data_IF_907483155239
#
_entry.id   IF_907483155239
#
_cell.length_a   1.000
_cell.length_b   1.000
_cell.length_c   1.000
_cell.angle_alpha   90.00
_cell.angle_beta   90.00
_cell.angle_gamma   90.00
#
_symmetry.space_group_name_H-M   'P 1'
#
loop_
_entity.id
_entity.type
_entity.pdbx_description
1 polymer ?
#
# COMPACT_ATOMS: atom_id res chain seq x y z
N UNK A 1 -2.67 -6.29 19.98
CA UNK A 1 -4.33 -6.11 20.18
C UNK A 1 -4.07 -7.71 20.16
N UNK A 2 -5.19 -8.66 21.17
CA UNK A 2 -5.50 -10.08 20.26
C UNK A 2 -6.92 -10.42 19.78
N UNK A 3 -7.33 -11.24 18.63
CA UNK A 3 -8.37 -11.03 18.00
C UNK A 3 -8.94 -12.33 19.01
N UNK A 4 -10.31 -12.28 19.16
CA UNK A 4 -11.12 -12.48 20.12
C UNK A 4 -12.21 -12.96 19.05
N UNK A 5 -12.82 -14.30 18.72
CA UNK A 5 -13.70 -14.79 17.59
C UNK A 5 -14.95 -14.33 18.34
N UNK A 6 -15.40 -13.42 17.70
CA UNK A 6 -16.93 -12.33 18.14
C UNK A 6 -17.93 -12.87 16.89
N UNK A 7 -19.06 -13.36 17.42
CA UNK A 7 -20.15 -13.39 16.33
C UNK A 7 -21.35 -12.25 17.07
N UNK A 8 -22.50 -11.93 15.95
CA UNK A 8 -23.24 -10.68 16.36
C UNK A 8 -24.16 -11.19 17.44
N UNK A 9 -24.50 -12.97 17.37
CA UNK A 9 -24.94 -13.27 18.71
C UNK A 9 -24.28 -12.86 20.06
N UNK A 10 -22.46 -13.10 20.05
CA UNK A 10 -21.81 -13.00 21.07
C UNK A 10 -22.33 -11.12 21.67
N UNK A 11 -22.17 -10.15 20.52
CA UNK A 11 -22.40 -8.51 20.60
C UNK A 11 -23.82 -8.61 21.30
N UNK A 12 -24.60 -9.22 20.61
CA UNK A 12 -25.91 -8.82 21.37
C UNK A 12 -26.09 -9.25 22.89
N UNK A 13 -25.39 -10.50 23.49
CA UNK A 13 -25.64 -11.12 24.55
C UNK A 13 -24.84 -9.50 25.61
N UNK A 14 -23.61 -8.90 24.97
CA UNK A 14 -22.75 -8.41 25.64
C UNK A 14 -23.27 -7.05 25.71
N UNK A 15 -24.25 -6.80 24.94
CA UNK A 15 -25.44 -5.34 24.79
C UNK A 15 -26.31 -5.37 25.88
N UNK A 16 -27.34 -6.53 25.90
CA UNK A 16 -27.97 -6.93 26.81
C UNK A 16 -27.29 -7.53 27.94
N UNK A 17 -26.36 -7.35 28.27
CA UNK A 17 -25.22 -7.45 30.21
C UNK A 17 -25.33 -6.31 30.25
N UNK A 18 -25.08 -5.17 29.04
CA UNK A 18 -24.60 -3.77 29.73
C UNK A 18 -26.45 -2.74 29.85
N UNK A 19 -26.99 -3.19 29.24
CA UNK A 19 -28.60 -2.72 29.26
C UNK A 19 -28.83 -2.69 30.70
N UNK A 20 -28.57 -4.24 31.15
CA UNK A 20 -29.09 -5.10 32.84
C UNK A 20 -28.34 -4.40 33.59
N UNK A 21 -27.20 -4.20 33.70
CA UNK A 21 -26.17 -3.47 34.41
C UNK A 21 -26.63 -1.71 34.39
N UNK A 22 -26.89 -1.06 33.34
CA UNK A 22 -27.31 0.40 33.53
C UNK A 22 -28.78 0.57 34.39
N UNK A 23 -29.87 -0.44 34.05
CA UNK A 23 -30.93 -0.87 34.94
C UNK A 23 -30.68 -0.36 36.36
N UNK A 24 -29.47 -1.66 36.81
CA UNK A 24 -29.68 -1.53 38.07
C UNK A 24 -28.45 -0.61 38.77
N UNK A 25 -27.85 0.02 38.34
CA UNK A 25 -26.65 1.03 38.76
C UNK A 25 -26.71 2.26 38.44
N UNK A 26 -27.36 2.70 37.23
CA UNK A 26 -27.44 4.05 36.53
C UNK A 26 -26.61 4.78 35.70
N UNK A 27 -26.26 5.80 35.02
CA UNK A 27 -25.15 6.18 34.57
C UNK A 27 -24.93 6.16 32.87
N UNK A 28 -24.00 6.48 32.09
CA UNK A 28 -23.97 6.70 30.58
C UNK A 28 -23.59 4.90 30.16
N UNK A 29 -24.54 4.87 29.27
CA UNK A 29 -24.37 3.34 28.50
C UNK A 29 -23.44 3.15 28.10
N UNK A 30 -22.54 3.84 27.50
CA UNK A 30 -21.31 3.38 27.12
C UNK A 30 -20.33 2.94 28.22
N UNK A 31 -20.14 3.58 29.01
CA UNK A 31 -19.32 3.30 30.61
C UNK A 31 -19.30 1.60 30.14
N UNK A 32 -20.98 1.48 30.56
CA UNK A 32 -21.56 0.12 30.94
C UNK A 32 -20.85 -1.35 30.12
N UNK A 33 -20.92 -0.73 28.53
CA UNK A 33 -19.96 -1.50 27.83
C UNK A 33 -18.49 -1.77 27.49
N UNK A 34 -17.91 -0.41 28.04
CA UNK A 34 -16.99 -0.74 28.08
C UNK A 34 -16.39 -2.06 29.47
N UNK A 35 -17.26 -1.62 30.76
CA UNK A 35 -17.33 -2.06 31.78
C UNK A 35 -17.13 -4.25 31.21
N UNK A 36 -18.23 -4.32 30.62
CA UNK A 36 -18.82 -5.28 30.46
C UNK A 36 -17.75 -6.00 29.17
N UNK A 37 -17.08 -5.11 28.41
CA UNK A 37 -16.18 -5.41 27.37
C UNK A 37 -14.84 -6.34 27.97
N UNK A 38 -14.65 -5.31 29.09
CA UNK A 38 -13.41 -5.87 30.03
C UNK A 38 -13.90 -6.75 30.89
N UNK A 39 -14.94 -7.30 31.25
CA UNK A 39 -15.19 -8.27 31.95
C UNK A 39 -14.97 -9.64 30.79
N UNK A 40 -15.30 -9.45 29.59
CA UNK A 40 -15.09 -10.62 28.92
C UNK A 40 -14.05 -10.96 28.29
N UNK A 41 -13.16 -9.92 28.20
CA UNK A 41 -11.29 -9.68 27.95
C UNK A 41 -11.15 -9.00 26.54
N UNK A 42 -11.64 -8.21 26.52
CA UNK A 42 -11.58 -7.52 25.93
C UNK A 42 -11.29 -5.96 26.13
N UNK A 43 -10.31 -5.47 25.71
CA UNK A 43 -9.81 -3.95 26.15
C UNK A 43 -10.74 -2.88 26.45
N UNK A 44 -11.55 -2.70 25.42
CA UNK A 44 -13.07 -1.49 25.26
C UNK A 44 -14.46 -2.50 24.50
N UNK A 45 -15.01 -1.36 24.53
CA UNK A 45 -16.59 -1.81 23.76
C UNK A 45 -16.03 -1.87 22.25
N UNK A 46 -15.31 -0.57 21.45
CA UNK A 46 -14.71 -0.43 20.35
C UNK A 46 -13.70 -2.03 19.58
N UNK A 47 -13.51 -2.45 21.03
CA UNK A 47 -12.41 -3.82 20.65
C UNK A 47 -13.18 -5.31 20.69
N UNK A 48 -14.35 -5.32 20.71
CA UNK A 48 -15.69 -6.29 20.58
C UNK A 48 -16.21 -5.63 19.17
N UNK A 49 -16.31 -4.08 18.64
CA UNK A 49 -16.90 -4.54 17.77
C UNK A 49 -16.24 -4.48 16.35
N UNK A 50 -14.37 -4.38 16.67
CA UNK A 50 -13.55 -4.69 15.79
C UNK A 50 -13.41 -6.57 15.30
N UNK A 51 -13.21 -7.02 16.67
CA UNK A 51 -13.36 -8.34 16.64
C UNK A 51 -14.53 -9.02 15.90
N UNK A 52 -15.88 -8.65 16.17
CA UNK A 52 -17.01 -8.70 15.23
C UNK A 52 -16.72 -8.61 13.90
N UNK A 53 -16.52 -7.41 13.28
CA UNK A 53 -16.12 -6.95 11.70
C UNK A 53 -15.26 -7.77 11.27
N UNK A 54 -14.20 -8.54 11.79
CA UNK A 54 -13.02 -9.41 11.33
C UNK A 54 -13.67 -10.92 11.85
N UNK A 55 -14.59 -11.47 12.36
CA UNK A 55 -15.19 -12.81 12.47
C UNK A 55 -15.88 -12.87 11.56
N UNK A 56 -17.09 -11.74 11.04
CA UNK A 56 -18.61 -12.26 10.81
C UNK A 56 -18.16 -11.18 9.37
N UNK A 57 -16.79 -10.84 9.23
CA UNK A 57 -15.90 -9.93 8.18
C UNK A 57 -16.73 -11.77 6.69
N UNK A 58 -17.49 -11.21 5.49
CA UNK A 58 -17.85 -12.43 4.72
C UNK A 58 -16.23 -12.79 4.04
N UNK A 59 -16.28 -13.86 3.69
CA UNK A 59 -15.27 -14.45 2.81
C UNK A 59 -15.33 -13.70 2.02
N UNK A 60 -14.49 -12.96 1.35
CA UNK A 60 -14.47 -11.99 -0.11
C UNK A 60 -13.88 -13.38 -0.89
N UNK A 61 -15.53 -13.35 -2.20
CA UNK A 61 -15.06 -13.74 -3.24
C UNK A 61 -14.34 -13.59 -4.14
N UNK A 62 -13.63 -12.28 -4.09
CA UNK A 62 -12.58 -11.65 -4.88
C UNK A 62 -11.24 -12.32 -4.07
N UNK A 63 -10.43 -13.26 -4.71
CA UNK A 63 -9.72 -13.91 -4.24
C UNK A 63 -8.18 -13.11 -5.03
N UNK A 64 -7.06 -13.39 -4.91
CA UNK A 64 -5.59 -12.67 -5.83
C UNK A 64 -5.65 -12.68 -7.22
N UNK A 65 -6.24 -14.64 -7.39
CA UNK A 65 -6.71 -14.82 -8.27
C UNK A 65 -7.33 -14.16 -9.74
N UNK A 66 -8.55 -13.57 -9.47
CA UNK A 66 -9.11 -12.71 -9.96
C UNK A 66 -9.07 -11.28 -10.17
N UNK A 67 -8.05 -10.65 -9.24
CA UNK A 67 -7.24 -9.12 -9.83
C UNK A 67 -6.72 -9.45 -10.57
N UNK A 68 -5.61 -10.77 -10.26
CA UNK A 68 -4.74 -10.99 -11.64
C UNK A 68 -5.65 -11.56 -12.91
N UNK A 69 -6.28 -12.12 -12.97
CA UNK A 69 -7.16 -12.27 -14.40
C UNK A 69 -7.51 -10.95 -14.90
N UNK A 70 -8.22 -9.87 -13.84
CA UNK A 70 -9.06 -8.72 -14.43
C UNK A 70 -7.75 -7.79 -14.75
N UNK A 71 -6.41 -7.57 -14.17
CA UNK A 71 -5.86 -7.24 -14.83
C UNK A 71 -5.07 -7.70 -16.12
N UNK A 72 -4.86 -9.09 -16.46
CA UNK A 72 -4.60 -9.98 -17.51
C UNK A 72 -5.48 -9.52 -18.86
N UNK A 73 -6.81 -9.57 -18.57
CA UNK A 73 -7.86 -9.02 -19.45
C UNK A 73 -7.94 -7.70 -19.64
N UNK A 74 -7.32 -6.80 -19.04
CA UNK A 74 -7.21 -5.35 -18.93
C UNK A 74 -5.84 -5.10 -20.40
N UNK A 75 -5.07 -5.81 -19.78
CA UNK A 75 -4.04 -5.94 -20.66
C UNK A 75 -3.98 -6.52 -22.46
N UNK A 76 -4.64 -7.44 -22.19
CA UNK A 76 -4.81 -8.21 -23.11
C UNK A 76 -6.21 -7.15 -24.50
N UNK A 77 -6.30 -5.92 -23.46
CA UNK A 77 -7.39 -5.55 -24.57
C UNK A 77 -6.45 -3.88 -24.88
N UNK A 78 -5.53 -3.76 -24.28
CA UNK A 78 -4.74 -2.37 -24.31
C UNK A 78 -4.87 -1.40 -23.22
N UNK A 79 -5.65 -1.60 -22.56
CA UNK A 79 -6.63 -1.17 -21.48
C UNK A 79 -5.29 -0.79 -20.20
N UNK A 80 -4.63 0.32 -19.63
CA UNK A 80 -4.26 0.84 -18.59
C UNK A 80 -5.20 0.48 -17.20
N UNK A 81 -5.16 -0.38 -16.51
CA UNK A 81 -5.93 -0.20 -14.99
C UNK A 81 -4.40 -0.58 -13.96
N UNK A 82 -5.03 -0.21 -12.76
CA UNK A 82 -4.45 0.09 -11.66
C UNK A 82 -4.92 -0.12 -10.38
N UNK A 83 -5.12 -1.21 -9.75
CA UNK A 83 -5.59 -1.55 -8.81
C UNK A 83 -5.01 -1.66 -7.21
N UNK A 84 -5.70 -1.46 -6.49
CA UNK A 84 -5.11 -2.05 -4.64
C UNK A 84 -5.82 -2.85 -4.34
N UNK A 85 -5.55 -4.24 -3.80
CA UNK A 85 -6.55 -5.22 -2.87
C UNK A 85 -6.41 -4.71 -1.80
N UNK A 86 -7.95 -5.04 -1.54
CA UNK A 86 -8.43 -4.76 -0.24
C UNK A 86 -7.90 -5.74 0.91
N UNK A 87 -8.07 -5.73 2.64
CA UNK A 87 -7.85 -6.11 3.58
C UNK A 87 -8.48 -7.98 3.18
N UNK A 88 -9.37 -8.29 2.39
CA UNK A 88 -10.32 -9.57 2.29
C UNK A 88 -9.22 -10.28 1.18
N UNK A 89 -8.12 -9.58 0.28
CA UNK A 89 -7.04 -10.41 -0.19
C UNK A 89 -5.87 -11.09 0.49
N UNK A 90 -5.32 -9.97 1.39
CA UNK A 90 -4.23 -10.14 2.44
C UNK A 90 -3.99 -9.74 3.30
N UNK A 91 -4.01 -10.37 4.84
CA UNK A 91 -4.11 -9.29 5.99
C UNK A 91 -2.71 -9.10 6.38
N UNK A 92 -1.77 -9.13 5.41
CA UNK A 92 -0.28 -8.51 5.51
C UNK A 92 -0.36 -6.71 5.26
N UNK A 93 -0.93 -6.86 4.39
CA UNK A 93 -0.94 -5.13 3.34
C UNK A 93 -1.97 -5.26 2.18
N UNK A 94 -2.31 -4.20 1.56
CA UNK A 94 -2.77 -3.57 0.03
C UNK A 94 -1.27 -4.47 -0.72
N UNK A 95 -1.46 -4.99 -1.20
CA UNK A 95 -0.83 -5.23 -2.83
C UNK A 95 -1.53 -4.61 -4.09
N UNK A 96 -0.31 -4.21 -4.72
CA UNK A 96 -0.79 -3.44 -6.12
C UNK A 96 -0.36 -4.01 -7.28
N UNK A 97 -1.71 -4.20 -8.16
CA UNK A 97 -1.63 -4.61 -9.44
C UNK A 97 -1.83 -3.77 -10.62
N UNK A 98 -1.52 -4.23 -11.86
CA UNK A 98 -1.48 -3.07 -13.04
C UNK A 98 -1.24 -3.61 -14.33
N UNK A 99 -1.87 -3.29 -15.36
CA UNK A 99 -1.35 -3.21 -16.70
C UNK A 99 -0.88 -1.99 -17.36
N UNK A 100 -0.28 -2.00 -18.16
CA UNK A 100 0.26 -0.98 -19.27
C UNK A 100 -0.04 -0.52 -20.53
N UNK A 101 -0.72 -1.51 -20.80
CA UNK A 101 -1.66 -1.49 -22.16
C UNK A 101 -0.53 -1.45 -23.03
N UNK A 102 0.62 -1.43 -23.11
CA UNK A 102 1.29 -1.58 -24.19
C UNK A 102 2.38 -3.62 -24.24
N UNK A 103 2.23 -4.22 -23.38
CA UNK A 103 2.25 -5.56 -22.79
C UNK A 103 2.75 -6.34 -22.15
N UNK A 104 2.76 -5.35 -20.97
CA UNK A 104 3.20 -5.47 -19.73
C UNK A 104 2.06 -5.62 -18.29
N UNK A 105 2.35 -6.68 -17.59
CA UNK A 105 1.59 -6.68 -15.87
C UNK A 105 2.03 -6.86 -14.95
N UNK A 106 1.71 -6.45 -13.66
CA UNK A 106 2.64 -6.59 -12.73
C UNK A 106 2.07 -6.79 -11.17
N UNK A 107 2.65 -7.76 -10.58
CA UNK A 107 1.91 -7.74 -9.20
C UNK A 107 3.20 -6.97 -8.24
N UNK A 108 3.09 -5.98 -7.17
CA UNK A 108 3.93 -5.22 -6.50
C UNK A 108 3.32 -5.26 -4.74
N UNK A 109 4.05 -5.91 -4.01
CA UNK A 109 4.05 -5.43 -2.27
C UNK A 109 4.68 -4.01 -2.38
N UNK A 110 4.30 -3.01 -1.83
CA UNK A 110 3.99 -1.56 -1.96
C UNK A 110 5.05 -0.89 -0.63
N UNK A 111 5.04 -1.81 0.58
CA UNK A 111 5.82 -2.12 1.69
C UNK A 111 7.35 -1.87 1.56
N UNK A 112 7.94 -3.62 0.67
CA UNK A 112 9.27 -3.50 0.02
C UNK A 112 9.57 -3.34 -1.25
N UNK A 113 8.65 -2.70 -1.65
CA UNK A 113 8.97 -2.90 -3.30
C UNK A 113 9.13 -4.39 -4.14
N UNK A 114 8.95 -5.20 -3.38
CA UNK A 114 8.92 -6.36 -4.54
C UNK A 114 8.05 -6.68 -5.53
N UNK A 115 8.31 -7.28 -6.14
CA UNK A 115 7.13 -7.28 -7.85
C UNK A 115 7.57 -8.38 -8.63
N UNK A 116 6.59 -9.38 -8.95
CA UNK A 116 6.00 -10.34 -9.66
C UNK A 116 5.87 -9.72 -11.25
N UNK A 117 6.27 -10.54 -11.73
CA UNK A 117 5.54 -10.06 -13.63
C UNK A 117 4.40 -11.14 -13.65
N UNK A 118 3.48 -10.80 -13.90
CA UNK A 118 2.30 -11.19 -14.71
C UNK A 118 2.00 -11.21 -16.29
N UNK A 119 2.88 -10.54 -16.65
CA UNK A 119 2.95 -10.68 -18.49
C UNK A 119 4.39 -9.77 -18.57
N UNK A 120 4.79 -10.19 -19.56
CA UNK A 120 6.29 -9.67 -20.37
C UNK A 120 6.15 -9.43 -21.91
N UNK A 121 6.49 -7.93 -22.39
CA UNK A 121 6.36 -8.25 -24.00
C UNK A 121 5.30 -8.76 -24.33
N UNK A 122 3.83 -9.03 -24.27
CA UNK A 122 2.91 -9.43 -24.34
C UNK A 122 2.90 -10.92 -23.89
N UNK A 123 4.32 -11.80 -23.53
CA UNK A 123 3.92 -13.50 -22.76
C UNK A 123 3.48 -13.35 -21.40
N UNK A 124 2.19 -14.33 -21.17
CA UNK A 124 2.10 -14.54 -20.28
C UNK A 124 2.65 -15.26 -19.69
N UNK A 125 2.91 -15.03 -18.24
CA UNK A 125 4.39 -15.75 -17.10
C UNK A 125 2.76 -16.97 -16.63
N UNK A 126 4.02 -17.80 -15.64
CA UNK A 126 2.97 -18.37 -14.63
C UNK A 126 2.62 -17.50 -13.34
N UNK A 127 1.54 -18.28 -12.96
CA UNK A 127 0.89 -17.29 -11.58
C UNK A 127 1.94 -17.60 -10.55
N UNK A 128 2.65 -16.29 -10.00
CA UNK A 128 3.73 -16.29 -9.21
C UNK A 128 3.42 -16.10 -7.73
N UNK A 129 2.16 -16.48 -6.81
CA UNK A 129 1.77 -17.22 -5.91
C UNK A 129 0.51 -18.41 -5.67
N UNK A 130 0.37 -18.83 -4.49
CA UNK A 130 -0.69 -19.71 -4.02
C UNK A 130 -1.65 -19.21 -2.94
N UNK A 131 -2.79 -19.36 -3.41
CA UNK A 131 -3.81 -19.24 -2.25
C UNK A 131 -4.13 -20.53 -1.54
N UNK A 132 -3.90 -20.19 0.52
CA UNK A 132 -4.50 -20.64 0.92
C UNK A 132 -5.89 -20.43 1.73
N UNK A 133 -5.91 -21.13 2.39
CA UNK A 133 -7.05 -20.90 3.44
C UNK A 133 -6.95 -19.91 4.30
N UNK A 134 -5.60 -19.69 4.98
CA UNK A 134 -4.96 -18.97 5.83
C UNK A 134 -4.67 -17.79 5.34
N UNK A 135 -4.08 -17.76 3.89
CA UNK A 135 -3.19 -16.38 3.49
C UNK A 135 -2.86 -16.57 1.92
N UNK A 136 -1.57 -16.16 1.67
CA UNK A 136 -1.32 -16.05 0.05
C UNK A 136 0.14 -15.98 0.10
N UNK A 137 0.99 -17.30 -0.61
CA UNK A 137 2.17 -17.22 -0.80
C UNK A 137 2.94 -16.65 -2.31
N UNK A 138 3.41 -15.53 -2.23
CA UNK A 138 3.79 -15.15 -3.99
C UNK A 138 5.54 -15.04 -3.57
N UNK A 139 5.47 -15.78 -4.69
CA UNK A 139 7.17 -15.98 -5.40
C UNK A 139 7.40 -14.70 -6.03
N UNK A 140 8.25 -14.00 -5.49
CA UNK A 140 8.49 -12.50 -5.97
C UNK A 140 9.72 -12.99 -7.46
N UNK A 141 9.57 -12.12 -8.21
CA UNK A 141 11.07 -12.22 -9.17
C UNK A 141 11.95 -11.17 -8.77
N UNK A 142 11.68 -10.04 -8.35
CA UNK A 142 12.82 -8.90 -7.70
C UNK A 142 11.96 -7.68 -6.95
N UNK A 143 12.52 -6.46 -7.44
CA UNK A 143 11.93 -5.92 -7.26
C UNK A 143 12.00 -4.48 -8.28
N UNK A 144 10.88 -3.21 -7.67
CA UNK A 144 10.34 -2.18 -8.71
C UNK A 144 10.37 -0.94 -7.76
N UNK A 145 10.92 -0.01 -8.29
CA UNK A 145 10.95 1.21 -7.77
C UNK A 145 11.00 2.23 -9.09
N UNK A 146 10.40 3.21 -8.45
CA UNK A 146 9.89 4.43 -9.54
C UNK A 146 10.95 5.68 -9.17
N UNK A 147 11.52 5.81 -10.41
CA UNK A 147 12.63 6.79 -10.54
C UNK A 147 12.39 7.87 -12.03
N UNK A 148 11.71 9.12 -11.48
CA UNK A 148 10.79 10.14 -12.23
C UNK A 148 9.98 9.90 -13.19
N UNK A 149 9.88 9.57 -14.40
CA UNK A 149 9.05 8.41 -15.87
C UNK A 149 9.43 7.29 -15.45
N UNK A 150 10.23 7.08 -14.68
CA UNK A 150 10.78 5.29 -15.42
C UNK A 150 10.31 4.38 -13.93
N UNK A 151 10.34 3.19 -14.37
CA UNK A 151 10.19 2.05 -13.80
C UNK A 151 11.08 1.57 -13.57
N UNK A 152 12.06 1.00 -12.63
CA UNK A 152 13.14 0.46 -12.59
C UNK A 152 13.09 -0.51 -11.88
N UNK A 153 13.49 -1.97 -12.66
CA UNK A 153 13.43 -3.21 -12.33
C UNK A 153 14.72 -3.71 -11.55
N UNK A 154 14.59 -4.48 -11.05
CA UNK A 154 15.79 -5.80 -10.63
C UNK A 154 15.54 -6.71 -10.32
N UNK A 155 15.34 -7.75 -11.27
CA UNK A 155 14.40 -9.36 -11.20
C UNK A 155 15.22 -10.24 -11.56
N UNK A 156 16.44 -10.73 -11.24
CA UNK A 156 17.55 -11.32 -11.06
C UNK A 156 16.70 -12.48 -11.42
N UNK A 157 15.64 -13.42 -10.70
CA UNK A 157 15.37 -14.56 -11.44
C UNK A 157 14.19 -14.49 -12.43
N UNK A 158 14.19 -13.34 -13.16
CA UNK A 158 13.99 -13.27 -14.62
C UNK A 158 14.91 -12.84 -15.68
N UNK A 159 15.86 -13.39 -16.18
CA UNK A 159 16.93 -13.13 -17.16
C UNK A 159 16.20 -11.95 -17.85
N UNK A 160 15.01 -12.38 -18.45
CA UNK A 160 14.41 -11.68 -19.59
C UNK A 160 14.07 -10.35 -19.24
N UNK A 161 13.83 -10.18 -18.10
CA UNK A 161 13.82 -8.40 -17.37
C UNK A 161 14.84 -7.78 -16.61
N UNK A 162 15.91 -8.83 -15.57
CA UNK A 162 16.65 -8.55 -15.10
C UNK A 162 16.90 -7.40 -14.40
N UNK A 163 17.81 -6.48 -14.54
CA UNK A 163 18.28 -5.25 -14.37
C UNK A 163 17.76 -3.83 -15.00
N UNK A 164 17.04 -3.54 -15.18
CA UNK A 164 16.20 -2.10 -15.95
C UNK A 164 15.85 -1.34 -16.12
N UNK A 165 15.87 0.19 -16.55
CA UNK A 165 14.78 0.97 -16.26
C UNK A 165 13.89 0.95 -18.09
N UNK A 166 12.72 0.77 -17.32
CA UNK A 166 11.27 0.91 -18.47
C UNK A 166 10.68 2.11 -18.47
N UNK A 167 10.51 3.03 -19.53
CA UNK A 167 9.58 4.49 -20.02
C UNK A 167 8.36 3.61 -19.99
N UNK A 168 7.39 4.54 -20.61
CA UNK A 168 6.18 4.32 -21.27
C UNK A 168 4.66 3.78 -20.28
N UNK A 169 5.37 3.36 -18.94
CA UNK A 169 4.61 2.64 -17.67
C UNK A 169 3.20 4.39 -17.06
N UNK A 170 2.23 3.78 -16.80
CA UNK A 170 1.36 4.75 -15.96
C UNK A 170 1.99 4.82 -14.79
N UNK A 171 3.01 5.40 -15.15
CA UNK A 171 3.97 6.07 -12.93
C UNK A 171 3.38 6.76 -12.37
N UNK A 172 2.47 7.74 -12.95
CA UNK A 172 1.77 8.56 -12.09
C UNK A 172 0.50 8.47 -11.22
N UNK A 173 0.23 7.25 -12.10
CA UNK A 173 -1.13 6.20 -11.29
C UNK A 173 -0.64 5.32 -10.15
N UNK A 174 0.48 4.72 -10.51
CA UNK A 174 1.40 3.49 -9.65
C UNK A 174 1.74 4.63 -8.26
N UNK A 175 2.74 5.26 -8.64
CA UNK A 175 3.35 6.20 -7.76
C UNK A 175 1.61 6.55 -6.71
N UNK A 176 0.70 7.11 -7.11
CA UNK A 176 -0.31 7.24 -6.50
C UNK A 176 -1.01 6.44 -5.39
N UNK A 177 -1.17 5.13 -5.97
CA UNK A 177 -1.51 4.10 -5.76
C UNK A 177 -0.68 3.14 -4.43
N UNK A 178 0.60 3.44 -4.49
CA UNK A 178 1.51 3.05 -3.61
C UNK A 178 2.08 4.06 -2.47
N UNK A 179 1.99 5.24 -2.50
CA UNK A 179 1.78 6.20 -1.55
C UNK A 179 0.34 5.11 -0.85
N UNK A 180 -0.18 5.59 -1.30
CA UNK A 180 -1.63 5.08 0.00
C UNK A 180 -1.48 3.78 -0.04
N UNK A 181 -0.81 2.71 -0.50
CA UNK A 181 -0.90 1.36 0.19
C UNK A 181 -0.60 0.92 1.08
N UNK A 182 1.30 2.08 1.22
CA UNK A 182 2.22 1.75 2.02
C UNK A 182 1.84 1.86 3.86
N UNK A 183 2.39 1.13 4.49
CA UNK A 183 2.16 0.90 5.93
C UNK A 183 2.95 2.00 6.65
N UNK A 184 2.04 2.71 7.64
CA UNK A 184 2.60 3.95 8.23
C UNK A 184 4.28 3.94 8.61
N UNK A 185 4.70 2.75 9.14
CA UNK A 185 5.98 2.14 9.20
C UNK A 185 7.28 2.38 8.02
N UNK A 186 6.47 1.90 6.90
CA UNK A 186 7.31 2.42 5.59
C UNK A 186 7.60 3.71 5.41
N UNK A 187 6.34 4.48 5.23
CA UNK A 187 6.05 6.01 5.17
C UNK A 187 6.79 6.83 5.99
N UNK A 188 7.02 6.47 7.49
CA UNK A 188 7.81 6.71 8.45
C UNK A 188 9.27 6.74 7.63
N UNK A 189 9.74 5.74 7.41
CA UNK A 189 11.00 4.94 6.79
C UNK A 189 11.41 6.13 6.05
N UNK A 190 10.88 6.26 4.55
CA UNK A 190 10.94 6.81 3.69
C UNK A 190 10.84 8.58 3.76
N UNK A 191 10.69 9.13 5.27
CA UNK A 191 10.30 10.52 5.69
C UNK A 191 11.75 10.32 6.33
N UNK A 192 11.59 9.77 7.37
CA UNK A 192 12.35 10.15 8.29
C UNK A 192 14.31 9.93 7.66
N UNK A 193 14.22 8.68 6.80
CA UNK A 193 15.67 7.93 6.24
C UNK A 193 15.92 8.85 4.77
N UNK A 194 15.44 10.03 4.83
CA UNK A 194 16.16 10.51 3.66
C UNK A 194 16.63 9.70 2.50
N UNK A 195 16.03 8.09 2.22
CA UNK A 195 16.79 7.30 1.59
C UNK A 195 16.80 7.55 0.21
N UNK A 196 15.78 8.36 -0.68
CA UNK A 196 15.69 8.64 -2.10
C UNK A 196 15.67 10.09 -2.42
N UNK A 197 16.76 10.62 -1.53
CA UNK A 197 17.17 12.44 -1.62
C UNK A 197 18.21 12.36 -2.51
N UNK A 198 17.92 12.81 -3.81
CA UNK A 198 18.95 13.71 -4.77
C UNK A 198 19.09 14.98 -4.55
N UNK A 199 20.17 15.15 -4.28
CA UNK A 199 21.18 16.69 -4.66
C UNK A 199 20.49 17.76 -5.61
N UNK A 200 20.47 18.23 -5.94
CA UNK A 200 19.81 19.72 -6.97
C UNK A 200 21.13 20.12 -7.56
N UNK A 201 22.74 19.39 -7.92
CA UNK A 201 23.27 20.09 -8.27
C UNK A 201 22.90 20.58 -10.00
N UNK A 202 23.41 21.39 -10.50
CA UNK A 202 23.62 21.58 -11.66
C UNK A 202 23.40 20.50 -12.98
N UNK A 203 23.49 19.68 -12.83
CA UNK A 203 23.21 18.70 -13.58
C UNK A 203 22.04 17.92 -13.28
N UNK A 204 21.63 17.87 -11.98
CA UNK A 204 20.20 17.44 -12.07
C UNK A 204 19.45 18.11 -12.50
N UNK A 205 19.38 19.42 -12.22
CA UNK A 205 18.45 20.60 -12.09
C UNK A 205 18.37 20.38 -14.02
N UNK A 206 19.33 20.38 -14.73
CA UNK A 206 19.78 20.16 -16.47
C UNK A 206 18.78 19.11 -16.76
N UNK A 207 18.73 18.04 -16.12
CA UNK A 207 18.10 16.83 -16.41
C UNK A 207 16.66 16.45 -16.37
N UNK A 208 16.36 17.73 -14.83
CA UNK A 208 14.63 17.34 -14.53
C UNK A 208 14.08 18.71 -15.45
N UNK A 209 14.65 19.74 -15.99
CA UNK A 209 14.11 20.90 -16.76
C UNK A 209 14.06 20.30 -18.24
N UNK A 210 14.90 19.12 -18.49
CA UNK A 210 14.08 18.50 -19.87
C UNK A 210 13.56 17.15 -19.58
N UNK A 211 12.81 16.97 -18.75
CA UNK A 211 11.69 16.16 -18.17
C UNK A 211 10.19 17.10 -17.88
N UNK A 212 10.80 18.51 -18.33
CA UNK A 212 9.50 19.05 -18.21
C UNK A 212 9.42 20.39 -16.97
N UNK A 213 9.85 20.05 -16.19
CA UNK A 213 10.37 20.85 -14.03
C UNK A 213 10.78 22.68 -14.58
N UNK A 214 10.07 22.99 -13.76
CA UNK A 214 10.19 24.68 -13.63
C UNK A 214 11.54 24.49 -13.25
N UNK A 215 12.40 25.51 -14.14
CA UNK A 215 14.21 25.79 -13.73
C UNK A 215 13.94 26.54 -12.32
N UNK A 216 13.03 27.79 -12.47
CA UNK A 216 13.26 29.03 -11.65
C UNK A 216 12.50 27.85 -10.39
N UNK A 217 11.53 27.25 -10.18
CA UNK A 217 10.68 26.36 -8.95
C UNK A 217 12.35 25.80 -8.17
N UNK A 218 12.93 25.01 -9.39
CA UNK A 218 13.92 23.64 -9.09
C UNK A 218 15.33 24.61 -8.58
N UNK A 219 15.91 25.72 -8.80
CA UNK A 219 16.87 26.57 -8.45
C UNK A 219 16.02 27.34 -6.71
N UNK A 220 15.02 27.51 -6.74
CA UNK A 220 14.31 28.17 -5.62
C UNK A 220 14.33 26.93 -4.35
N UNK A 221 14.02 25.48 -4.81
CA UNK A 221 14.39 24.50 -3.83
C UNK A 221 15.62 24.17 -3.50
N UNK A 222 16.60 24.13 -4.23
CA UNK A 222 17.67 24.05 -3.99
C UNK A 222 18.55 25.23 -2.96
N UNK A 223 18.00 26.81 -3.21
CA UNK A 223 18.48 27.79 -2.19
C UNK A 223 17.68 27.51 -0.73
N UNK A 224 16.29 26.80 -0.54
CA UNK A 224 15.97 26.53 0.26
C UNK A 224 16.09 24.85 0.72
N UNK A 225 17.60 24.47 0.16
CA UNK A 225 17.99 23.08 0.66
C UNK A 225 16.89 22.18 0.60
N UNK A 226 16.09 21.99 -0.35
CA UNK A 226 15.54 20.95 -0.91
C UNK A 226 16.39 20.32 -1.61
N UNK A 227 15.69 18.49 -1.35
CA UNK A 227 16.75 17.44 -2.06
C UNK A 227 15.16 17.15 -3.29
N UNK A 228 15.57 16.19 -4.36
CA UNK A 228 14.97 15.55 -5.36
C UNK A 228 14.35 13.99 -4.71
N UNK A 229 13.56 14.09 -4.93
CA UNK A 229 12.91 12.71 -4.53
C UNK A 229 12.31 12.05 -5.72
N UNK A 230 12.92 11.12 -6.31
CA UNK A 230 12.79 10.21 -7.66
C UNK A 230 11.54 9.55 -7.49
N UNK A 231 11.37 9.19 -6.15
CA UNK A 231 10.34 7.77 -6.12
C UNK A 231 9.09 8.40 -5.93
N UNK A 232 8.85 9.76 -5.45
CA UNK A 232 7.74 10.77 -5.22
C UNK A 232 7.61 11.80 -6.25
N UNK A 233 8.71 11.54 -6.94
CA UNK A 233 9.03 13.17 -8.46
C UNK A 233 8.39 14.06 -7.45
N UNK A 234 9.13 14.51 -6.47
CA UNK A 234 8.95 15.81 -6.17
C UNK A 234 9.81 16.24 -5.18
N UNK A 235 9.85 17.77 -4.74
CA UNK A 235 11.03 18.10 -4.21
C UNK A 235 10.50 17.75 -2.84
N UNK A 236 11.64 17.66 -1.96
CA UNK A 236 11.81 17.17 -0.47
C UNK A 236 12.46 18.56 -0.15
N UNK A 237 11.56 18.93 0.91
CA UNK A 237 12.42 20.41 1.89
C UNK A 237 12.54 19.68 3.08
N UNK A 238 13.88 20.24 3.90
CA UNK A 238 14.16 20.08 5.55
C UNK A 238 12.79 19.77 6.05
N UNK A 239 12.91 19.26 6.70
CA UNK A 239 11.86 19.73 8.41
C UNK A 239 12.14 20.85 8.69
N UNK A 240 11.99 22.17 8.60
CA UNK A 240 11.94 23.48 9.10
C UNK A 240 12.12 23.64 10.58
N UNK A 241 13.75 23.11 11.03
CA UNK A 241 13.72 23.65 12.18
C UNK A 241 12.95 25.29 12.86
N UNK A 242 12.37 24.92 12.97
CA UNK A 242 12.00 26.24 14.16
C UNK A 242 13.80 26.67 15.31
N UNK A 243 14.04 26.67 14.87
CA UNK A 243 15.03 27.36 15.65
C UNK A 243 14.70 28.68 15.89
N UNK A 244 13.94 29.35 17.41
CA UNK A 244 13.81 29.83 17.59
C UNK A 244 14.65 30.58 17.97
N UNK A 245 15.20 31.83 17.48
CA UNK A 245 15.54 32.88 18.12
C UNK A 245 15.28 34.55 16.85
#
# INVERSE_FOLDING_TARGET
MRHIPTTSTRVEQLKKQAKRLKATKGGKHVDHLNAVAKSAGYDHWHHVVQCQERTERPVSTRTLGQEVDRILDAEAKGEIVIVMTGPEITSEGPLILFSTGIGDAWLIDPDDNSAACLRWHAESRPRPFREFDDGIEIDWDGHMELNGQFVNFSCPAVPEIGTRAVGGYPVEGIRKLMLRAQSVGRKMLDIFGRLDGVELTDQVIDDLVRQGWDSEALNQGRAGGARYSPGRNSLIYPAMSNLDE
#
